data_IF_859333674957
#
_entry.id   IF_859333674957
#
_cell.length_a   1.000
_cell.length_b   1.000
_cell.length_c   1.000
_cell.angle_alpha   90.00
_cell.angle_beta   90.00
_cell.angle_gamma   90.00
#
_symmetry.space_group_name_H-M   'P 1'
#
loop_
_entity.id
_entity.type
_entity.pdbx_description
1 polymer ?
#
# COMPACT_ATOMS: atom_id res chain seq x y z
N UNK A 1 -22.13 -0.76 -57.54
CA UNK A 1 -22.73 -0.17 -57.00
C UNK A 1 -22.89 -0.59 -55.69
N UNK A 2 -22.72 -2.32 -55.30
CA UNK A 2 -23.50 -2.81 -53.88
C UNK A 2 -22.40 -2.42 -53.31
N UNK A 3 -21.21 -2.63 -53.29
CA UNK A 3 -20.06 -2.60 -52.33
C UNK A 3 -20.38 -1.11 -51.92
N UNK A 4 -20.59 -0.05 -52.21
CA UNK A 4 -20.02 1.30 -51.79
C UNK A 4 -21.68 1.63 -50.91
N UNK A 5 -22.89 0.87 -51.54
CA UNK A 5 -23.95 1.15 -50.04
C UNK A 5 -23.45 -0.03 -49.06
N UNK A 6 -22.84 -1.06 -49.20
CA UNK A 6 -22.30 -1.74 -47.74
C UNK A 6 -21.31 -0.87 -46.90
N UNK A 7 -20.37 -0.48 -47.38
CA UNK A 7 -19.69 0.19 -46.87
C UNK A 7 -20.18 1.63 -46.02
N UNK A 8 -21.24 2.14 -46.97
CA UNK A 8 -22.41 2.98 -45.94
C UNK A 8 -23.18 2.88 -44.88
N UNK A 9 -23.97 1.73 -45.41
CA UNK A 9 -24.26 1.17 -44.21
C UNK A 9 -23.58 0.90 -42.96
N UNK A 10 -22.22 0.25 -43.15
CA UNK A 10 -21.47 -0.37 -42.17
C UNK A 10 -21.32 0.92 -41.24
N UNK A 11 -20.86 1.89 -42.05
CA UNK A 11 -20.12 3.04 -41.35
C UNK A 11 -21.44 4.11 -40.86
N UNK A 12 -22.60 3.34 -40.60
CA UNK A 12 -24.41 4.54 -39.96
C UNK A 12 -24.31 3.19 -39.05
N UNK A 13 -23.69 1.96 -39.20
CA UNK A 13 -24.33 1.13 -38.46
C UNK A 13 -22.82 1.01 -36.93
N UNK A 14 -22.26 1.47 -37.58
CA UNK A 14 -20.77 1.66 -36.50
C UNK A 14 -21.11 2.24 -35.06
N UNK A 15 -21.94 3.59 -35.10
CA UNK A 15 -22.17 4.31 -33.82
C UNK A 15 -22.55 3.90 -33.04
N UNK A 16 -24.11 3.27 -33.11
CA UNK A 16 -24.63 1.87 -32.89
C UNK A 16 -24.42 1.60 -31.83
N UNK A 17 -23.57 0.59 -32.50
CA UNK A 17 -23.51 -0.66 -32.27
C UNK A 17 -22.15 -0.23 -31.05
N UNK A 18 -21.63 0.62 -31.45
CA UNK A 18 -20.24 1.07 -30.19
C UNK A 18 -21.02 1.66 -28.80
N UNK A 19 -22.22 2.49 -29.19
CA UNK A 19 -22.78 2.54 -28.23
C UNK A 19 -23.52 1.83 -27.28
N UNK A 20 -23.90 0.98 -27.89
CA UNK A 20 -24.89 -0.54 -27.65
C UNK A 20 -23.59 -1.25 -26.43
N UNK A 21 -22.16 -1.49 -26.96
CA UNK A 21 -20.77 -2.03 -26.35
C UNK A 21 -20.78 -1.05 -24.96
N UNK A 22 -20.85 0.15 -25.43
CA UNK A 22 -20.05 1.09 -23.92
C UNK A 22 -21.61 1.23 -23.07
N UNK A 23 -22.35 1.14 -23.26
CA UNK A 23 -23.65 0.98 -21.92
C UNK A 23 -23.65 -0.55 -21.23
N UNK A 24 -22.93 -1.48 -22.20
CA UNK A 24 -22.94 -3.15 -21.65
C UNK A 24 -21.79 -2.93 -20.66
N UNK A 25 -21.11 -2.37 -21.32
CA UNK A 25 -19.30 -2.41 -19.98
C UNK A 25 -19.78 -1.49 -18.87
N UNK A 26 -20.33 -0.99 -18.86
CA UNK A 26 -20.78 0.21 -17.95
C UNK A 26 -21.75 -0.29 -16.63
N UNK A 27 -22.88 -1.41 -16.93
CA UNK A 27 -23.61 -1.80 -16.24
C UNK A 27 -23.00 -3.61 -16.04
N UNK A 28 -21.84 -4.18 -16.97
CA UNK A 28 -21.11 -5.49 -16.98
C UNK A 28 -20.95 -4.95 -15.44
N UNK A 29 -21.43 -7.03 -15.06
CA UNK A 29 -20.88 -7.53 -13.54
C UNK A 29 -20.45 -9.00 -14.30
N UNK A 30 -18.63 -9.17 -13.55
CA UNK A 30 -18.10 -8.05 -13.38
C UNK A 30 -17.84 -6.90 -13.99
N UNK A 31 -16.67 -6.06 -13.49
CA UNK A 31 -16.75 -4.86 -14.41
C UNK A 31 -15.47 -4.87 -15.11
N UNK A 32 -15.26 -4.29 -16.36
CA UNK A 32 -14.71 -4.76 -17.13
C UNK A 32 -13.01 -3.84 -17.11
N UNK A 33 -12.08 -4.19 -17.54
CA UNK A 33 -10.77 -3.96 -17.55
C UNK A 33 -10.35 -2.54 -18.28
N UNK A 34 -10.01 -1.85 -17.13
CA UNK A 34 -9.56 -0.91 -17.97
C UNK A 34 -9.42 0.03 -18.95
N UNK A 35 -8.11 -1.64 -19.41
CA UNK A 35 -7.44 -1.37 -20.65
C UNK A 35 -8.38 -1.53 -21.49
N UNK A 36 -9.64 -2.70 -21.53
CA UNK A 36 -10.72 -2.39 -22.72
C UNK A 36 -11.80 -1.21 -22.84
N UNK A 37 -11.77 -0.52 -21.49
CA UNK A 37 -12.62 1.29 -21.56
C UNK A 37 -11.72 1.86 -22.05
N UNK A 38 -10.48 2.19 -22.43
CA UNK A 38 -9.53 2.63 -22.83
C UNK A 38 -9.58 2.62 -24.41
N UNK A 39 -9.55 0.99 -24.38
CA UNK A 39 -9.65 0.72 -25.88
C UNK A 39 -10.50 1.15 -26.80
N UNK A 40 -12.32 0.69 -25.74
CA UNK A 40 -12.92 1.16 -26.53
C UNK A 40 -13.50 2.87 -26.38
N UNK A 41 -12.60 3.53 -26.16
CA UNK A 41 -12.35 5.02 -26.01
C UNK A 41 -12.06 5.56 -27.13
N UNK A 42 -10.39 5.01 -27.33
CA UNK A 42 -10.25 5.39 -28.75
C UNK A 42 -10.49 4.71 -30.07
N UNK A 43 -11.58 3.82 -30.11
CA UNK A 43 -12.72 3.62 -31.17
C UNK A 43 -13.58 4.68 -31.10
N UNK A 44 -14.24 5.06 -30.14
CA UNK A 44 -15.42 5.64 -29.84
C UNK A 44 -14.44 7.00 -30.78
N UNK A 45 -13.20 7.61 -30.56
CA UNK A 45 -12.47 9.07 -31.05
C UNK A 45 -12.90 8.84 -32.22
N UNK A 46 -12.59 7.67 -33.46
CA UNK A 46 -12.31 7.51 -34.65
C UNK A 46 -13.39 7.47 -35.62
N UNK A 47 -14.78 7.44 -34.54
CA UNK A 47 -16.43 7.80 -34.97
C UNK A 47 -16.56 9.43 -35.74
N UNK A 48 -16.84 9.43 -36.61
CA UNK A 48 -16.85 10.79 -37.19
C UNK A 48 -17.91 11.48 -36.86
N UNK A 49 -19.02 11.36 -35.72
CA UNK A 49 -20.19 11.34 -35.02
C UNK A 49 -19.38 11.65 -33.82
N UNK A 50 -19.15 11.92 -32.85
CA UNK A 50 -18.35 11.89 -31.54
C UNK A 50 -19.92 11.74 -30.65
N UNK A 51 -20.27 10.23 -30.06
CA UNK A 51 -21.75 9.50 -29.52
C UNK A 51 -21.25 10.33 -28.26
N UNK A 52 -22.61 10.49 -27.54
CA UNK A 52 -22.52 11.48 -26.02
C UNK A 52 -22.11 10.66 -24.99
N UNK A 53 -22.10 9.31 -25.41
CA UNK A 53 -21.30 8.14 -24.17
C UNK A 53 -19.60 8.11 -24.26
N UNK A 54 -19.20 8.80 -25.17
CA UNK A 54 -17.79 9.25 -25.57
C UNK A 54 -17.46 9.73 -24.44
N UNK A 55 -18.24 11.23 -23.94
CA UNK A 55 -17.92 12.28 -22.69
C UNK A 55 -17.95 11.08 -21.51
N UNK A 56 -18.98 10.86 -20.83
CA UNK A 56 -19.14 9.97 -20.02
C UNK A 56 -18.31 8.64 -20.04
N UNK A 57 -17.35 8.13 -21.25
CA UNK A 57 -16.15 7.04 -20.79
C UNK A 57 -14.78 7.83 -20.45
N UNK A 58 -14.73 9.01 -21.54
CA UNK A 58 -13.41 8.99 -21.46
C UNK A 58 -13.42 10.46 -19.97
N UNK A 59 -14.93 10.74 -18.98
CA UNK A 59 -14.61 11.33 -18.06
C UNK A 59 -14.26 10.23 -16.95
N UNK A 60 -14.90 9.31 -17.19
CA UNK A 60 -14.47 7.82 -15.83
C UNK A 60 -13.00 7.70 -16.58
N UNK A 61 -12.71 7.58 -17.66
CA UNK A 61 -11.01 7.11 -17.67
C UNK A 61 -10.04 7.88 -16.76
N UNK A 62 -10.41 9.49 -16.86
CA UNK A 62 -9.62 10.67 -16.39
C UNK A 62 -10.20 10.63 -14.52
N UNK A 63 -10.85 10.12 -14.61
CA UNK A 63 -11.02 9.69 -12.77
C UNK A 63 -10.61 8.87 -12.40
N UNK A 64 -10.36 7.73 -12.84
CA UNK A 64 -9.80 6.02 -12.85
C UNK A 64 -8.36 6.66 -12.84
N UNK A 65 -7.59 7.64 -13.94
CA UNK A 65 -6.07 7.06 -13.62
C UNK A 65 -5.31 7.57 -12.88
N UNK A 66 -6.26 8.83 -11.75
CA UNK A 66 -4.94 9.49 -10.64
C UNK A 66 -5.09 8.70 -9.76
N UNK A 67 -6.49 7.54 -9.66
CA UNK A 67 -6.53 6.68 -8.28
C UNK A 67 -5.60 5.38 -8.55
N UNK A 68 -5.24 4.99 -9.88
CA UNK A 68 -4.45 3.84 -10.68
C UNK A 68 -2.74 4.32 -9.89
N UNK A 69 -2.73 5.70 -10.58
CA UNK A 69 -1.44 6.40 -9.70
C UNK A 69 -0.88 6.14 -9.00
N UNK A 70 -2.14 6.48 -7.78
CA UNK A 70 -1.56 6.49 -6.38
C UNK A 70 -1.75 5.35 -5.82
N UNK A 71 -2.37 4.52 -6.24
CA UNK A 71 -2.62 3.05 -5.85
C UNK A 71 -0.84 2.43 -5.99
N UNK A 72 -0.13 2.58 -7.36
CA UNK A 72 0.74 2.07 -8.02
C UNK A 72 1.83 2.43 -6.54
N UNK A 73 1.92 4.20 -6.59
CA UNK A 73 2.45 4.71 -5.72
C UNK A 73 2.67 4.24 -4.55
N UNK A 74 1.42 4.00 -4.02
CA UNK A 74 1.51 3.11 -2.44
C UNK A 74 1.62 1.75 -2.02
N UNK A 75 1.53 0.74 -3.34
CA UNK A 75 1.53 -0.29 -3.52
C UNK A 75 3.38 -0.53 -4.03
N UNK A 76 4.21 0.60 -4.39
CA UNK A 76 4.98 0.34 -5.02
C UNK A 76 6.61 0.20 -3.28
N UNK A 77 7.12 -0.68 -3.37
CA UNK A 77 8.03 -1.27 -2.49
C UNK A 77 9.45 -0.22 -2.61
N UNK A 78 9.13 1.23 -3.09
CA UNK A 78 10.65 2.09 -2.87
C UNK A 78 10.34 2.79 -1.92
N UNK A 79 11.19 2.11 -0.75
CA UNK A 79 11.69 2.61 0.11
C UNK A 79 12.46 4.09 -0.38
N UNK A 80 13.06 5.28 0.07
CA UNK A 80 13.55 6.03 0.01
C UNK A 80 14.54 5.59 0.72
N UNK A 81 15.98 5.03 0.31
CA UNK A 81 16.95 4.51 0.65
C UNK A 81 17.44 6.37 1.65
N UNK A 82 17.52 6.44 3.30
CA UNK A 82 17.69 7.85 3.30
C UNK A 82 19.24 7.59 2.67
N UNK A 83 19.65 8.87 2.18
CA UNK A 83 20.21 9.39 1.88
C UNK A 83 21.84 8.99 1.94
N UNK A 84 22.36 8.31 2.10
CA UNK A 84 23.81 8.40 2.36
C UNK A 84 24.44 9.61 1.75
N UNK A 85 24.53 10.65 1.91
CA UNK A 85 25.04 12.00 2.01
C UNK A 85 26.77 11.70 1.61
N UNK A 86 27.25 10.49 0.17
CA UNK A 86 28.32 11.10 -0.30
C UNK A 86 28.97 12.30 -0.94
N UNK A 87 29.63 13.17 0.21
CA UNK A 87 30.34 14.16 -0.57
C UNK A 87 31.03 13.95 -1.13
N UNK A 88 30.55 14.41 -3.13
CA UNK A 88 31.27 14.27 -4.10
C UNK A 88 30.69 13.73 -5.49
N UNK A 89 30.00 14.31 -6.03
CA UNK A 89 30.29 14.79 -7.59
C UNK A 89 29.17 15.83 -7.97
N UNK A 90 30.13 16.93 -8.54
CA UNK A 90 29.94 17.61 -9.52
C UNK A 90 29.70 16.84 -10.66
N UNK A 91 28.36 17.30 -11.74
CA UNK A 91 27.85 17.52 -13.34
C UNK A 91 27.49 16.12 -13.21
N UNK A 92 26.32 15.77 -13.03
CA UNK A 92 25.18 15.90 -14.45
C UNK A 92 24.39 16.04 -14.06
N UNK A 93 23.58 16.97 -15.26
CA UNK A 93 21.77 17.14 -15.61
C UNK A 93 21.46 15.57 -15.74
N UNK A 94 20.91 15.20 -14.69
CA UNK A 94 19.78 14.52 -14.85
C UNK A 94 18.62 14.62 -14.68
N UNK A 95 17.26 14.64 -15.22
CA UNK A 95 15.90 15.50 -14.78
C UNK A 95 15.72 14.69 -13.26
N UNK A 96 15.25 15.27 -12.36
CA UNK A 96 15.20 15.14 -11.00
C UNK A 96 13.61 14.37 -11.14
N UNK A 97 13.84 12.85 -10.62
CA UNK A 97 12.53 11.95 -11.00
C UNK A 97 10.98 13.42 -9.72
N UNK A 98 10.20 13.33 -10.06
CA UNK A 98 9.34 14.61 -9.65
C UNK A 98 9.18 14.10 -8.25
N UNK A 99 8.70 14.81 -7.44
CA UNK A 99 8.20 15.13 -5.71
C UNK A 99 7.85 14.26 -5.25
N UNK A 100 6.98 13.70 -6.18
CA UNK A 100 5.48 12.87 -5.55
C UNK A 100 6.09 11.35 -4.93
N UNK A 101 7.09 11.03 -4.65
CA UNK A 101 7.46 9.58 -4.39
C UNK A 101 7.72 9.72 -2.93
N UNK A 102 7.92 10.98 -2.37
CA UNK A 102 8.47 10.88 -0.93
C UNK A 102 7.25 11.01 0.17
N UNK A 103 6.27 11.03 -0.43
CA UNK A 103 5.38 11.49 1.28
C UNK A 103 3.90 11.13 0.63
N UNK A 104 3.78 10.22 0.73
CA UNK A 104 2.77 9.30 0.24
C UNK A 104 2.53 8.54 1.96
N UNK A 105 1.10 9.20 2.67
CA UNK A 105 0.66 8.54 3.54
C UNK A 105 0.09 7.07 3.99
N UNK A 106 1.46 6.14 4.57
CA UNK A 106 0.91 5.03 4.36
C UNK A 106 0.79 4.10 5.68
N UNK A 107 -0.49 4.98 5.87
CA UNK A 107 -1.21 4.69 7.66
C UNK A 107 -2.30 4.06 6.88
N UNK A 108 -3.06 2.90 7.73
CA UNK A 108 -4.13 2.52 7.33
C UNK A 108 -5.24 2.73 7.39
N UNK A 109 -5.23 4.23 7.77
CA UNK A 109 -6.40 5.40 7.07
C UNK A 109 -6.64 5.31 5.47
N UNK A 110 -5.36 5.63 5.27
CA UNK A 110 -5.06 6.45 3.69
C UNK A 110 -5.24 5.21 3.14
N UNK A 111 -4.82 3.65 3.41
CA UNK A 111 -5.29 2.59 2.54
C UNK A 111 -6.46 2.45 2.46
N UNK A 112 -7.10 2.42 3.88
CA UNK A 112 -9.06 2.17 3.64
C UNK A 112 -9.68 3.26 2.73
N UNK A 113 -8.94 4.35 2.87
CA UNK A 113 -9.49 5.24 1.51
C UNK A 113 -9.54 5.05 0.65
N UNK A 114 -8.32 5.10 0.49
CA UNK A 114 -7.70 4.66 -1.70
C UNK A 114 -8.80 3.45 -1.66
N UNK A 115 -9.00 2.09 -1.11
CA UNK A 115 -9.84 1.16 -1.01
C UNK A 115 -11.44 1.88 -1.42
N UNK A 116 -12.02 2.79 -0.27
CA UNK A 116 -13.06 2.68 -0.41
C UNK A 116 -13.45 3.60 -1.77
N UNK A 117 -12.42 4.11 -2.16
CA UNK A 117 -12.06 5.23 -3.85
C UNK A 117 -12.69 4.18 -4.70
N UNK A 118 -12.01 3.30 -4.78
CA UNK A 118 -11.59 1.95 -5.82
C UNK A 118 -13.47 1.78 -5.88
N UNK A 119 -13.94 1.26 -4.53
CA UNK A 119 -15.73 0.47 -4.74
C UNK A 119 -16.31 1.67 -5.75
N UNK A 120 -16.08 3.11 -5.35
CA UNK A 120 -17.18 3.99 -6.62
C UNK A 120 -16.89 3.93 -7.91
N UNK A 121 -15.88 3.18 -8.20
CA UNK A 121 -14.71 2.74 -10.07
C UNK A 121 -15.18 1.96 -10.30
N UNK A 122 -16.44 1.70 -11.27
CA UNK A 122 -16.80 0.19 -12.13
C UNK A 122 -15.88 0.10 -13.26
N UNK A 123 -14.63 -0.74 -12.65
CA UNK A 123 -13.57 -1.50 -13.45
C UNK A 123 -12.90 -2.03 -12.79
N UNK A 124 -12.10 -2.85 -13.27
CA UNK A 124 -11.47 -3.89 -12.64
C UNK A 124 -9.61 -3.47 -13.13
N UNK A 125 -9.14 -3.79 -11.57
CA UNK A 125 -7.21 -3.62 -12.24
C UNK A 125 -6.65 -4.75 -11.22
N UNK A 126 -5.40 -4.46 -11.68
CA UNK A 126 -4.27 -5.43 -10.85
C UNK A 126 -3.53 -4.93 -9.54
N UNK A 127 -4.29 -3.36 -9.81
CA UNK A 127 -3.84 -2.61 -8.84
C UNK A 127 -5.03 -2.62 -7.18
N UNK A 128 -6.09 -2.91 -8.08
CA UNK A 128 -7.36 -3.27 -7.01
C UNK A 128 -7.35 -4.59 -6.35
N UNK A 129 -6.75 -5.62 -6.77
CA UNK A 129 -6.39 -6.64 -6.30
C UNK A 129 -5.66 -7.22 -5.21
N UNK A 130 -5.09 -6.01 -6.15
CA UNK A 130 -3.24 -6.31 -4.65
C UNK A 130 -3.55 -5.21 -3.12
N UNK A 131 -4.80 -3.92 -3.93
CA UNK A 131 -4.91 -3.29 -2.44
C UNK A 131 -5.65 -4.30 -1.67
N UNK A 132 -6.70 -5.13 -2.35
CA UNK A 132 -7.87 -5.52 -1.30
C UNK A 132 -6.47 -6.92 -0.63
N UNK A 133 -5.94 -7.22 -1.59
CA UNK A 133 -4.49 -8.16 -0.86
C UNK A 133 -4.08 -7.62 0.68
N UNK A 134 -3.55 -6.51 0.15
CA UNK A 134 -2.48 -6.18 1.25
C UNK A 134 -3.49 -5.25 2.66
N UNK A 135 -5.13 -5.24 2.39
CA UNK A 135 -5.90 -4.94 3.18
C UNK A 135 -6.25 -6.04 4.23
N UNK A 136 -6.06 -7.15 3.49
CA UNK A 136 -6.67 -8.40 4.50
C UNK A 136 -5.70 -8.90 5.07
N UNK A 137 -4.33 -8.45 4.53
CA UNK A 137 -2.89 -9.31 5.23
C UNK A 137 -3.03 -7.90 6.74
N UNK A 138 -3.00 -6.77 5.71
CA UNK A 138 -3.21 -5.75 7.52
C UNK A 138 -4.12 -6.13 8.36
N UNK A 139 -5.26 -6.53 7.98
CA UNK A 139 -6.86 -7.10 8.93
C UNK A 139 -5.86 -8.43 9.50
N UNK A 140 -5.10 -8.98 8.79
CA UNK A 140 -4.68 -10.52 9.74
C UNK A 140 -3.76 -10.50 10.41
N UNK A 141 -2.99 -9.28 10.30
CA UNK A 141 -1.85 -9.21 11.19
C UNK A 141 -2.48 -8.34 11.99
N UNK A 142 -2.93 -7.62 12.10
CA UNK A 142 -3.69 -6.49 13.58
C UNK A 142 -4.29 -7.39 14.18
N UNK A 143 -5.34 -8.56 13.96
CA UNK A 143 -5.61 -9.48 14.61
C UNK A 143 -4.55 -10.26 15.55
N UNK A 144 -3.74 -10.86 14.48
CA UNK A 144 -2.61 -11.99 15.41
C UNK A 144 -1.54 -10.87 16.00
N UNK A 145 -1.39 -9.94 15.84
CA UNK A 145 -0.53 -9.08 16.92
C UNK A 145 -0.99 -8.74 18.07
N UNK A 146 -2.24 -8.13 17.90
CA UNK A 146 -3.04 -8.11 19.16
C UNK A 146 -3.27 -8.90 20.37
N UNK A 147 -4.07 -10.39 19.27
CA UNK A 147 -4.36 -11.59 20.11
C UNK A 147 -2.52 -11.76 21.02
N UNK A 148 -1.88 -11.63 20.34
CA UNK A 148 0.11 -11.66 20.94
C UNK A 148 0.14 -10.99 22.26
N UNK A 149 -0.30 -9.53 21.89
CA UNK A 149 -0.14 -9.16 22.99
C UNK A 149 -1.11 -8.46 24.04
N UNK A 150 -2.20 -9.18 23.99
CA UNK A 150 -3.37 -9.81 24.90
C UNK A 150 -2.58 -10.76 25.93
N UNK A 151 -1.96 -11.78 25.04
CA UNK A 151 -1.33 -12.38 26.58
C UNK A 151 -1.02 -12.31 27.47
N UNK A 152 -1.16 -13.26 28.56
CA UNK A 152 -0.52 -13.16 29.85
C UNK A 152 0.66 -12.77 29.73
N UNK A 153 1.52 -11.72 30.34
CA UNK A 153 2.41 -10.70 30.79
C UNK A 153 3.59 -12.37 31.16
N UNK A 154 3.03 -13.16 32.51
CA UNK A 154 4.06 -14.25 32.78
C UNK A 154 3.90 -15.54 31.97
N UNK A 155 3.31 -15.43 30.78
CA UNK A 155 3.53 -16.50 29.88
C UNK A 155 4.30 -16.08 28.64
N UNK A 156 4.53 -14.48 28.50
CA UNK A 156 5.67 -13.97 27.69
C UNK A 156 6.95 -13.85 27.88
N UNK A 157 7.23 -14.15 29.26
CA UNK A 157 8.92 -14.15 30.04
C UNK A 157 9.70 -15.04 29.33
N UNK A 158 9.32 -16.19 28.51
CA UNK A 158 9.70 -17.26 28.06
C UNK A 158 10.79 -16.53 26.66
N UNK A 159 12.00 -17.00 25.84
CA UNK A 159 12.73 -16.51 24.89
C UNK A 159 11.64 -17.44 23.71
N UNK A 160 11.33 -18.69 24.22
CA UNK A 160 10.15 -18.67 23.19
C UNK A 160 9.19 -17.97 22.30
N UNK A 161 8.58 -17.27 23.26
CA UNK A 161 7.68 -16.24 22.59
C UNK A 161 8.29 -14.94 22.05
N UNK A 162 9.56 -14.57 22.30
CA UNK A 162 10.15 -13.60 21.65
C UNK A 162 10.43 -14.21 20.12
N UNK A 163 10.92 -15.20 19.60
CA UNK A 163 10.88 -15.64 18.32
C UNK A 163 9.47 -15.88 17.54
N UNK A 164 8.79 -16.17 18.47
CA UNK A 164 6.96 -16.12 17.66
C UNK A 164 6.69 -14.27 17.58
N UNK A 165 7.02 -13.58 18.60
CA UNK A 165 7.02 -12.34 18.54
C UNK A 165 7.99 -11.65 17.29
N UNK A 166 8.77 -12.00 16.84
CA UNK A 166 10.04 -11.48 15.79
C UNK A 166 9.38 -12.22 14.64
N UNK A 167 8.86 -13.53 14.56
CA UNK A 167 8.30 -14.00 13.12
C UNK A 167 6.86 -13.06 12.67
N UNK A 168 6.10 -12.83 14.04
CA UNK A 168 4.68 -11.86 13.55
C UNK A 168 4.94 -10.58 13.38
N UNK A 169 6.48 -9.62 13.49
CA UNK A 169 7.01 -8.89 13.33
C UNK A 169 7.48 -8.60 11.88
N UNK A 170 7.90 -9.73 11.67
CA UNK A 170 8.33 -9.46 10.60
C UNK A 170 7.83 -9.71 9.10
N UNK A 171 6.48 -10.06 9.58
CA UNK A 171 5.04 -9.83 8.36
C UNK A 171 4.54 -8.44 8.39
N UNK A 172 4.56 -8.16 9.69
CA UNK A 172 4.00 -6.49 9.80
C UNK A 172 5.20 -5.59 9.04
N UNK A 173 6.39 -5.63 9.14
CA UNK A 173 7.34 -5.02 8.20
C UNK A 173 7.53 -5.15 6.77
N UNK A 174 6.98 -6.51 6.50
CA UNK A 174 6.59 -6.43 4.90
C UNK A 174 5.61 -5.83 4.20
N UNK A 175 4.60 -5.34 5.23
CA UNK A 175 3.03 -4.77 4.36
C UNK A 175 3.09 -3.09 4.05
N UNK A 176 4.38 -2.99 4.33
CA UNK A 176 4.89 -1.40 4.44
C UNK A 176 3.52 -0.35 4.47
N UNK A 177 2.80 -0.90 5.51
CA UNK A 177 2.21 0.26 5.93
C UNK A 177 2.04 0.87 7.68
N UNK A 178 2.36 1.61 7.90
CA UNK A 178 2.45 2.09 9.37
C UNK A 178 1.51 1.71 10.36
N UNK A 179 1.00 0.29 10.41
CA UNK A 179 0.71 0.03 11.80
C UNK A 179 0.99 -0.28 13.54
N UNK A 180 0.15 0.15 13.97
CA UNK A 180 0.62 0.75 15.59
C UNK A 180 0.98 -0.65 16.28
N UNK A 181 0.09 -1.72 15.25
CA UNK A 181 0.86 -2.92 16.61
C UNK A 181 2.42 -3.50 16.36
N UNK A 182 2.77 -2.67 15.02
CA UNK A 182 4.17 -3.34 14.73
C UNK A 182 5.22 -2.53 15.61
N UNK A 183 4.96 -1.28 16.07
CA UNK A 183 5.66 -0.40 16.89
C UNK A 183 5.54 -1.15 17.97
N UNK A 184 4.24 -1.29 18.68
CA UNK A 184 3.90 -2.10 20.10
C UNK A 184 4.72 -3.43 19.83
N UNK A 185 4.82 -4.17 18.76
CA UNK A 185 5.34 -5.61 19.36
C UNK A 185 7.23 -4.96 19.32
N UNK A 186 7.55 -4.34 18.67
CA UNK A 186 9.47 -3.73 18.45
C UNK A 186 9.58 -3.19 20.08
N UNK A 187 8.66 -2.55 20.78
CA UNK A 187 8.55 -1.74 21.91
C UNK A 187 8.86 -3.54 22.60
N UNK A 188 7.51 -4.18 22.42
CA UNK A 188 7.97 -5.27 23.59
C UNK A 188 9.09 -6.20 23.54
N UNK A 189 9.28 -6.60 22.00
CA UNK A 189 10.51 -7.26 22.19
C UNK A 189 12.01 -6.35 22.88
N UNK A 190 11.86 -5.37 22.69
CA UNK A 190 13.06 -4.49 23.22
C UNK A 190 13.04 -4.68 24.41
N UNK A 191 12.14 -4.33 25.28
CA UNK A 191 11.80 -4.61 26.88
C UNK A 191 11.98 -6.12 27.01
N UNK A 192 11.68 -6.82 26.50
CA UNK A 192 11.50 -8.41 27.21
C UNK A 192 13.48 -8.87 27.36
N UNK A 193 14.05 -8.55 25.69
CA UNK A 193 15.55 -8.63 25.35
C UNK A 193 16.18 -8.19 26.73
N UNK A 194 16.05 -6.36 26.84
CA UNK A 194 16.62 -5.73 27.70
C UNK A 194 16.14 -6.31 29.07
N UNK A 195 15.64 -6.79 29.35
CA UNK A 195 15.21 -7.50 31.16
C UNK A 195 15.75 -8.90 31.02
N UNK A 196 15.93 -9.39 29.72
CA UNK A 196 16.99 -10.86 30.02
C UNK A 196 18.24 -10.31 30.51
N UNK A 197 18.42 -9.11 29.63
CA UNK A 197 20.01 -8.85 30.01
C UNK A 197 20.40 -8.39 30.94
N UNK A 198 19.36 -7.87 31.73
CA UNK A 198 19.95 -7.17 33.19
C UNK A 198 19.35 -8.48 34.16
N UNK A 199 18.62 -9.26 34.22
CA UNK A 199 19.07 -10.25 34.93
C UNK A 199 19.57 -11.57 34.45
N UNK A 200 20.54 -11.93 33.45
CA UNK A 200 21.51 -12.08 32.93
C UNK A 200 22.92 -11.70 33.69
N UNK A 201 22.85 -10.76 33.98
CA UNK A 201 24.05 -9.50 35.13
C UNK A 201 24.32 -10.14 36.34
N UNK A 202 23.36 -11.13 36.72
CA UNK A 202 23.56 -11.98 38.03
C UNK A 202 23.79 -10.53 39.13
N UNK A 203 24.48 -11.55 40.28
CA UNK A 203 24.74 -10.84 41.58
C UNK A 203 26.52 -10.15 41.57
N UNK A 204 26.62 -9.78 39.98
CA UNK A 204 27.49 -8.75 39.71
C UNK A 204 27.86 -7.70 39.46
N UNK A 205 29.04 -7.02 40.63
CA UNK A 205 29.09 -5.84 40.50
C UNK A 205 29.20 -5.03 38.87
N UNK A 206 28.15 -3.92 38.78
CA UNK A 206 28.26 -3.53 37.73
C UNK A 206 29.15 -2.03 37.79
N UNK A 207 29.78 -1.70 37.06
CA UNK A 207 30.53 -0.55 36.81
C UNK A 207 29.39 0.76 37.01
N UNK A 208 29.99 1.86 36.86
CA UNK A 208 28.92 2.99 36.98
C UNK A 208 28.75 3.78 35.54
N UNK A 209 29.83 3.20 34.51
CA UNK A 209 29.40 3.51 32.96
C UNK A 209 28.22 1.94 32.53
N UNK A 210 28.56 0.77 32.38
CA UNK A 210 27.49 -0.10 32.27
C UNK A 210 26.14 0.32 32.94
N UNK A 211 25.91 0.94 34.50
CA UNK A 211 24.59 1.04 35.07
C UNK A 211 23.85 2.64 34.16
N UNK A 212 24.88 3.25 33.42
CA UNK A 212 24.26 4.50 32.93
C UNK A 212 23.88 3.91 31.55
N UNK A 213 24.85 2.91 30.57
CA UNK A 213 24.40 2.34 29.44
C UNK A 213 22.83 1.64 29.68
N UNK A 214 22.53 0.83 30.64
CA UNK A 214 21.19 0.27 30.98
C UNK A 214 20.69 1.29 31.20
N UNK A 215 20.53 2.27 31.88
CA UNK A 215 19.71 3.66 31.89
C UNK A 215 19.52 3.92 31.04
N UNK A 216 20.48 4.07 29.94
CA UNK A 216 20.17 4.79 28.02
C UNK A 216 19.21 3.67 27.63
N UNK A 217 19.13 2.55 27.59
CA UNK A 217 18.78 1.80 26.90
C UNK A 217 17.40 1.39 27.10
N UNK A 218 17.32 1.46 28.66
CA UNK A 218 16.25 1.37 29.22
C UNK A 218 14.62 2.99 28.74
N UNK A 219 15.39 3.51 28.87
CA UNK A 219 14.78 4.70 28.36
C UNK A 219 14.52 4.66 26.70
N UNK A 220 15.44 4.28 25.90
CA UNK A 220 15.35 4.20 24.66
C UNK A 220 14.04 3.06 24.40
N UNK A 221 13.76 1.77 25.38
CA UNK A 221 12.88 0.99 25.19
C UNK A 221 11.75 1.41 25.70
N UNK A 222 11.48 2.49 26.50
CA UNK A 222 10.52 3.17 27.35
C UNK A 222 9.95 3.09 28.32
N UNK A 223 10.79 2.12 29.18
CA UNK A 223 11.31 1.68 30.50
C UNK A 223 10.90 3.00 31.30
N UNK A 224 9.83 2.81 31.92
CA UNK A 224 9.96 4.35 33.12
C UNK A 224 10.66 3.19 34.28
N UNK A 225 12.35 3.83 34.79
CA UNK A 225 12.53 3.75 35.94
C UNK A 225 11.52 4.85 36.82
N UNK A 226 10.93 3.85 37.97
CA UNK A 226 10.38 4.25 38.95
C UNK A 226 11.57 4.10 40.40
N UNK A 227 11.98 4.98 40.43
CA UNK A 227 13.12 5.47 41.37
C UNK A 227 12.34 5.01 42.93
#
# INVERSE_FOLDING_TARGET
>A
LTSHASRLAERAAAPVAWQQRVRRFLVQHPPPPLRMLRGVGQEGQKIAMAPPELDQLERFIRRAEPWIEHARIFLSKRQAKPGRRTKDSRRRTSPSPPPMAADVDRSPEALLALQQRAASLPFESPELQQLDAVVDQMHAFSVQAAAYLDRDPEARESMSYVDEAERILAQGELLHVHIPQVHALQQWIAHVRWFAEVHGIGEGFLTRDEVHELEQEADACGIVSTH
#
